data_IF_851364433753
#
_entry.id   IF_851364433753
#
_cell.length_a   1.000
_cell.length_b   1.000
_cell.length_c   1.000
_cell.angle_alpha   90.00
_cell.angle_beta   90.00
_cell.angle_gamma   90.00
#
_symmetry.space_group_name_H-M   'P 1'
#
loop_
_entity.id
_entity.type
_entity.pdbx_description
1 polymer ?
#
# COMPACT_ATOMS: atom_id res chain seq x y z
N UNK A 1 -37.17 22.40 -48.73
CA UNK A 1 -36.91 24.00 -48.55
C UNK A 1 -37.60 24.09 -47.05
N UNK A 2 -37.42 24.46 -45.93
CA UNK A 2 -35.69 25.20 -46.25
C UNK A 2 -35.99 26.12 -44.76
N UNK A 3 -35.27 26.07 -43.94
CA UNK A 3 -35.48 26.58 -42.10
C UNK A 3 -36.14 26.30 -41.25
N UNK A 4 -35.71 26.56 -40.04
CA UNK A 4 -34.47 26.98 -38.97
C UNK A 4 -34.84 26.27 -37.49
N UNK A 5 -34.04 26.31 -36.90
CA UNK A 5 -32.98 26.58 -36.35
C UNK A 5 -32.43 25.45 -35.33
N UNK A 6 -31.09 25.24 -35.56
CA UNK A 6 -30.31 24.49 -34.07
C UNK A 6 -30.03 24.91 -33.21
N UNK A 7 -31.18 25.02 -31.99
CA UNK A 7 -30.09 25.57 -30.78
C UNK A 7 -28.84 25.34 -30.14
N UNK A 8 -28.03 25.87 -30.76
CA UNK A 8 -27.05 25.91 -30.37
C UNK A 8 -26.56 26.57 -29.13
N UNK A 9 -26.38 26.18 -28.10
CA UNK A 9 -26.14 26.55 -26.53
C UNK A 9 -24.46 27.11 -26.75
N UNK A 10 -24.55 28.27 -27.17
CA UNK A 10 -23.21 29.51 -27.09
C UNK A 10 -23.75 30.19 -25.74
N UNK A 11 -22.79 29.48 -24.50
CA UNK A 11 -22.22 30.17 -23.46
C UNK A 11 -21.26 30.70 -23.39
N UNK A 12 -21.48 32.00 -23.59
CA UNK A 12 -20.31 32.97 -23.53
C UNK A 12 -19.67 32.84 -22.38
N UNK A 13 -18.04 32.28 -22.62
CA UNK A 13 -17.05 32.28 -21.61
C UNK A 13 -16.59 33.13 -21.41
N UNK A 14 -16.31 34.01 -19.84
CA UNK A 14 -15.61 35.11 -19.62
C UNK A 14 -14.24 34.62 -19.32
N UNK A 15 -13.23 35.70 -18.72
CA UNK A 15 -11.90 35.25 -18.34
C UNK A 15 -11.67 35.04 -17.11
N UNK A 16 -13.04 35.04 -16.26
CA UNK A 16 -12.97 35.10 -14.90
C UNK A 16 -13.17 33.39 -14.94
N UNK A 17 -14.22 32.86 -15.42
CA UNK A 17 -14.62 31.50 -15.68
C UNK A 17 -13.53 30.83 -16.17
N UNK A 18 -12.54 31.15 -17.03
CA UNK A 18 -11.84 30.22 -17.77
C UNK A 18 -10.48 30.24 -16.60
N UNK A 19 -9.97 31.40 -15.89
CA UNK A 19 -9.51 31.48 -15.20
C UNK A 19 -9.43 30.42 -13.69
N UNK A 20 -10.77 30.84 -13.64
CA UNK A 20 -11.42 29.55 -12.50
C UNK A 20 -11.13 27.84 -12.48
N UNK A 21 -10.90 27.84 -13.89
CA UNK A 21 -10.87 26.31 -14.91
C UNK A 21 -8.98 26.04 -14.03
N UNK A 22 -8.52 27.08 -14.81
CA UNK A 22 -6.86 26.89 -14.78
C UNK A 22 -6.88 26.63 -13.12
N UNK A 23 -7.19 27.32 -12.32
CA UNK A 23 -7.04 26.91 -10.83
C UNK A 23 -7.50 26.13 -10.45
N UNK A 24 -8.12 25.51 -10.63
CA UNK A 24 -9.14 24.08 -10.15
C UNK A 24 -8.05 23.13 -10.63
N UNK A 25 -7.69 22.67 -12.17
CA UNK A 25 -6.35 21.43 -13.10
C UNK A 25 -5.38 22.12 -11.92
N UNK A 26 -4.50 23.12 -11.68
CA UNK A 26 -3.87 23.40 -10.66
C UNK A 26 -4.16 22.83 -8.84
N UNK A 27 -4.97 22.90 -8.55
CA UNK A 27 -5.65 22.20 -7.11
C UNK A 27 -5.39 20.90 -7.53
N UNK A 28 -6.35 20.30 -8.07
CA UNK A 28 -6.50 18.84 -8.40
C UNK A 28 -5.14 18.46 -8.55
N UNK A 29 -4.56 18.88 -9.58
CA UNK A 29 -2.58 18.24 -10.00
C UNK A 29 -2.06 18.08 -8.50
N UNK A 30 -2.35 19.65 -7.85
CA UNK A 30 -0.96 19.50 -6.86
C UNK A 30 -1.76 18.15 -5.83
N UNK A 31 -3.30 17.91 -5.96
CA UNK A 31 -3.89 17.08 -4.80
C UNK A 31 -3.16 15.85 -4.96
N UNK A 32 -3.47 15.27 -6.41
CA UNK A 32 -2.56 14.12 -6.81
C UNK A 32 -1.15 13.89 -6.43
N UNK A 33 -0.47 14.90 -6.46
CA UNK A 33 1.03 14.51 -5.98
C UNK A 33 1.00 14.63 -4.66
N UNK A 34 0.39 15.45 -4.00
CA UNK A 34 0.62 15.02 -2.67
C UNK A 34 0.24 13.84 -1.98
N UNK A 35 -0.96 13.44 -2.40
CA UNK A 35 -1.32 12.20 -1.88
C UNK A 35 -0.48 10.87 -2.42
N UNK A 36 0.24 10.78 -3.76
CA UNK A 36 0.85 10.00 -4.23
C UNK A 36 2.18 10.21 -3.25
N UNK A 37 2.95 10.52 -2.61
CA UNK A 37 4.54 11.12 -1.66
C UNK A 37 3.64 10.17 -0.26
N UNK A 38 2.51 10.72 -0.13
CA UNK A 38 2.16 10.28 1.47
C UNK A 38 2.14 8.64 1.07
N UNK A 39 1.50 8.19 0.43
CA UNK A 39 1.54 6.36 0.17
C UNK A 39 2.84 5.97 0.21
N UNK A 40 3.97 6.40 -0.71
CA UNK A 40 4.87 5.90 -0.84
C UNK A 40 6.00 5.82 1.20
N UNK A 41 5.72 6.74 2.03
CA UNK A 41 6.17 6.64 3.33
C UNK A 41 5.77 5.43 3.98
N UNK A 42 4.39 5.06 3.56
CA UNK A 42 3.80 3.90 4.26
C UNK A 42 4.12 2.61 3.69
N UNK A 43 4.99 2.14 3.28
CA UNK A 43 5.17 1.07 2.28
C UNK A 43 7.15 0.61 2.90
N UNK A 44 7.68 1.24 3.22
CA UNK A 44 8.91 1.18 4.26
C UNK A 44 8.60 -0.27 5.29
N UNK A 45 7.74 -1.59 4.68
CA UNK A 45 8.16 -2.64 5.65
C UNK A 45 9.22 -3.75 5.91
N UNK A 46 9.98 -3.63 6.60
CA UNK A 46 11.03 -4.93 6.86
C UNK A 46 10.18 -6.50 7.08
N UNK A 47 9.53 -6.78 6.21
CA UNK A 47 8.76 -8.06 6.51
C UNK A 47 9.30 -8.89 7.56
N UNK A 48 10.87 -9.39 7.08
CA UNK A 48 11.71 -10.10 7.98
C UNK A 48 11.80 -9.30 9.86
N UNK A 49 11.45 -7.97 10.00
CA UNK A 49 11.31 -7.79 11.01
C UNK A 49 10.07 -8.02 11.82
N UNK A 50 9.35 -7.72 10.75
CA UNK A 50 7.63 -7.95 11.26
C UNK A 50 7.32 -9.65 11.59
N UNK A 51 8.24 -10.25 10.77
CA UNK A 51 8.05 -12.34 10.54
C UNK A 51 8.67 -12.62 12.17
N UNK A 52 10.05 -11.82 12.31
CA UNK A 52 10.47 -12.25 13.10
C UNK A 52 10.12 -11.62 14.94
N UNK A 53 9.19 -10.77 14.61
CA UNK A 53 8.30 -10.52 16.11
C UNK A 53 7.31 -10.81 16.66
N UNK A 54 6.24 -11.40 15.59
CA UNK A 54 5.66 -12.48 15.46
C UNK A 54 5.85 -14.01 16.10
N UNK A 55 6.84 -14.18 15.22
CA UNK A 55 7.19 -15.66 15.89
C UNK A 55 7.71 -15.11 17.49
N UNK A 56 8.59 -14.47 17.50
CA UNK A 56 9.35 -14.38 18.79
C UNK A 56 8.18 -14.04 20.10
N UNK A 57 7.31 -13.64 19.82
CA UNK A 57 6.04 -13.23 20.81
C UNK A 57 5.22 -14.16 20.70
N UNK A 58 5.09 -15.54 20.33
CA UNK A 58 4.67 -16.90 20.12
C UNK A 58 5.69 -17.69 20.67
N UNK A 59 6.68 -17.62 20.63
CA UNK A 59 7.36 -18.46 21.09
C UNK A 59 7.75 -18.27 22.65
N UNK A 60 7.81 -16.93 23.04
CA UNK A 60 8.10 -16.12 24.65
C UNK A 60 6.78 -16.99 25.34
N UNK A 61 6.12 -17.58 25.33
CA UNK A 61 4.94 -18.08 25.94
C UNK A 61 5.26 -19.78 26.28
N UNK A 62 5.92 -19.93 25.18
CA UNK A 62 6.46 -21.23 25.07
C UNK A 62 7.54 -21.42 26.09
N UNK A 63 8.55 -20.88 26.11
CA UNK A 63 10.14 -20.75 27.03
C UNK A 63 9.84 -20.54 28.03
N UNK A 64 8.71 -19.68 28.28
CA UNK A 64 7.41 -19.57 30.17
C UNK A 64 7.85 -21.28 30.33
N UNK A 65 6.70 -21.85 29.79
CA UNK A 65 6.64 -23.35 30.07
C UNK A 65 7.81 -24.53 30.21
N UNK A 66 8.72 -24.15 28.97
CA UNK A 66 10.03 -25.06 29.45
C UNK A 66 11.12 -24.48 30.51
N UNK A 67 10.60 -23.05 30.87
CA UNK A 67 11.77 -22.99 32.05
C UNK A 67 11.24 -23.60 33.38
N UNK A 68 9.98 -23.36 33.37
CA UNK A 68 9.00 -23.67 34.45
C UNK A 68 9.31 -25.74 34.45
N UNK A 69 9.09 -25.85 33.52
CA UNK A 69 9.54 -27.21 33.03
C UNK A 69 10.69 -27.95 33.85
N UNK A 70 11.91 -26.92 33.56
CA UNK A 70 13.56 -27.02 33.64
C UNK A 70 13.70 -27.08 35.15
N UNK A 71 12.94 -26.47 35.73
CA UNK A 71 12.78 -26.33 37.13
C UNK A 71 12.46 -27.94 38.26
N UNK A 72 11.90 -28.10 37.41
CA UNK A 72 11.42 -29.21 38.47
C UNK A 72 12.32 -30.76 38.38
N UNK A 73 13.27 -30.47 37.39
CA UNK A 73 13.77 -31.82 37.47
C UNK A 73 15.03 -31.51 36.72
N UNK A 74 16.13 -32.39 36.90
CA UNK A 74 17.41 -32.63 35.59
C UNK A 74 16.83 -33.63 34.63
N UNK A 75 16.31 -34.13 35.05
CA UNK A 75 16.06 -34.92 33.86
C UNK A 75 15.23 -33.93 32.67
N UNK A 76 14.44 -33.27 32.92
CA UNK A 76 13.63 -32.45 32.33
C UNK A 76 15.00 -31.49 31.74
N UNK A 77 15.35 -30.76 32.39
CA UNK A 77 16.90 -30.17 31.36
C UNK A 77 17.58 -30.69 30.25
N UNK A 78 18.06 -32.01 30.66
CA UNK A 78 18.48 -32.60 29.72
C UNK A 78 17.75 -33.48 28.46
N UNK A 79 16.55 -33.62 29.05
CA UNK A 79 15.06 -33.91 27.96
C UNK A 79 15.23 -32.43 26.71
N UNK A 80 14.98 -31.27 27.90
CA UNK A 80 15.08 -29.64 26.71
C UNK A 80 16.03 -29.87 25.97
N UNK A 81 17.65 -29.87 26.64
CA UNK A 81 18.75 -29.96 25.76
C UNK A 81 18.84 -30.83 24.63
N UNK A 82 18.00 -32.15 24.87
CA UNK A 82 18.04 -32.90 23.98
C UNK A 82 16.93 -32.28 22.26
N UNK A 83 16.05 -31.66 22.66
CA UNK A 83 14.95 -30.80 22.25
C UNK A 83 15.31 -29.83 21.64
N UNK A 84 15.91 -29.45 22.09
CA UNK A 84 16.51 -27.70 21.59
C UNK A 84 16.44 -27.38 20.43
N UNK A 85 17.91 -28.13 19.68
CA UNK A 85 17.55 -28.00 18.14
C UNK A 85 16.15 -28.05 17.41
N UNK A 86 15.18 -28.89 18.00
CA UNK A 86 14.10 -29.64 17.08
C UNK A 86 12.97 -27.84 17.48
N UNK A 87 12.99 -27.40 18.70
CA UNK A 87 12.34 -25.90 19.04
C UNK A 87 13.02 -25.23 18.55
N UNK A 88 13.55 -25.04 17.94
CA UNK A 88 14.74 -23.87 17.05
C UNK A 88 14.21 -24.20 15.61
N UNK A 89 14.34 -25.36 15.16
CA UNK A 89 13.65 -26.33 13.86
C UNK A 89 11.94 -25.71 13.78
N UNK A 90 11.32 -25.39 14.51
CA UNK A 90 10.16 -24.65 14.82
C UNK A 90 9.70 -23.59 14.38
N UNK A 91 10.58 -22.73 15.32
CA UNK A 91 10.66 -21.02 15.12
C UNK A 91 11.07 -20.99 13.96
N UNK A 92 12.54 -21.33 13.64
CA UNK A 92 12.50 -20.95 12.09
C UNK A 92 11.96 -21.09 10.90
N UNK A 93 10.94 -22.17 10.81
CA UNK A 93 10.19 -23.15 9.82
C UNK A 93 8.77 -21.57 10.03
N UNK A 94 8.40 -21.24 11.23
CA UNK A 94 7.64 -20.56 11.45
C UNK A 94 7.93 -18.97 10.86
N UNK A 95 9.23 -18.60 11.23
CA UNK A 95 9.56 -17.35 10.80
C UNK A 95 9.67 -17.41 8.90
N UNK A 96 10.16 -18.28 8.15
CA UNK A 96 10.36 -18.45 7.40
C UNK A 96 8.91 -18.41 6.18
N UNK A 97 8.09 -19.32 6.98
CA UNK A 97 6.89 -19.38 6.31
C UNK A 97 6.02 -17.82 6.48
N UNK A 98 6.17 -17.26 7.63
CA UNK A 98 5.38 -15.41 7.88
C UNK A 98 6.21 -14.96 6.91
N UNK A 99 7.50 -14.57 6.54
CA UNK A 99 8.59 -14.11 5.56
C UNK A 99 8.28 -14.33 4.20
N UNK A 100 7.94 -15.36 3.80
CA UNK A 100 7.34 -15.76 2.59
C UNK A 100 6.19 -15.78 2.10
N UNK A 101 5.26 -15.67 2.90
CA UNK A 101 3.98 -15.07 2.74
C UNK A 101 4.06 -13.30 3.12
N UNK A 102 4.22 -12.49 3.71
CA UNK A 102 4.36 -11.23 3.68
C UNK A 102 4.72 -11.05 2.55
N UNK A 103 6.33 -11.38 2.01
CA UNK A 103 6.56 -11.23 0.34
C UNK A 103 5.85 -10.74 -0.66
N UNK A 104 5.09 -12.77 -0.43
CA UNK A 104 4.33 -12.77 -1.49
C UNK A 104 2.92 -11.33 -1.45
N UNK A 105 2.68 -11.36 -0.41
CA UNK A 105 1.21 -10.62 -0.69
C UNK A 105 1.47 -9.37 -0.63
N UNK A 106 2.54 -8.91 0.32
CA UNK A 106 3.26 -7.26 -0.40
C UNK A 106 3.94 -7.18 -1.91
N UNK A 107 4.32 -7.93 -2.11
CA UNK A 107 4.71 -7.68 -3.57
C UNK A 107 3.49 -7.78 -4.68
N UNK A 108 2.58 -8.36 -4.59
CA UNK A 108 1.41 -7.60 -5.14
C UNK A 108 1.22 -6.49 -5.02
N UNK A 109 1.26 -5.75 -3.82
CA UNK A 109 1.61 -4.33 -4.00
C UNK A 109 2.11 -3.53 -4.78
N UNK A 110 3.34 -3.87 -4.81
CA UNK A 110 4.47 -2.98 -5.59
C UNK A 110 4.13 -2.69 -7.10
N UNK A 111 3.33 -3.95 -7.67
CA UNK A 111 2.64 -2.98 -9.27
C UNK A 111 1.92 -1.61 -9.23
N UNK A 112 1.22 -1.24 -7.86
CA UNK A 112 0.59 -0.22 -7.76
C UNK A 112 1.28 1.11 -7.70
N UNK A 113 2.83 0.60 -7.39
CA UNK A 113 3.86 1.76 -6.97
C UNK A 113 4.34 2.30 -8.25
N UNK A 114 4.45 1.41 -9.27
CA UNK A 114 5.05 2.07 -10.76
C UNK A 114 3.29 3.11 -11.54
N UNK A 115 2.30 2.67 -11.82
CA UNK A 115 1.36 2.87 -11.66
C UNK A 115 1.07 4.44 -10.89
N UNK A 116 1.05 4.15 -9.90
CA UNK A 116 1.48 5.61 -8.89
C UNK A 116 2.05 6.43 -9.35
N UNK A 117 3.66 6.53 -9.95
CA UNK A 117 4.73 7.21 -10.21
C UNK A 117 4.32 7.90 -11.78
N UNK A 118 3.63 6.67 -12.59
CA UNK A 118 3.69 7.62 -13.87
C UNK A 118 2.62 8.70 -13.54
N UNK A 119 1.36 8.61 -12.82
CA UNK A 119 -0.09 9.23 -12.54
C UNK A 119 0.96 10.45 -11.55
N UNK A 120 1.98 10.42 -10.33
CA UNK A 120 2.50 11.27 -10.27
C UNK A 120 3.54 12.55 -11.33
N UNK A 121 3.95 11.83 -12.02
CA UNK A 121 4.29 12.61 -12.75
C UNK A 121 3.81 13.16 -14.05
N UNK A 122 2.73 12.22 -14.41
CA UNK A 122 1.53 13.15 -15.36
C UNK A 122 0.97 14.43 -14.67
N UNK A 123 0.86 14.23 -13.91
CA UNK A 123 -0.14 15.28 -12.90
C UNK A 123 0.94 16.63 -12.38
N UNK A 124 2.26 16.54 -12.24
CA UNK A 124 3.46 17.47 -12.19
C UNK A 124 3.99 17.99 -13.71
N UNK A 125 3.73 17.05 -14.61
CA UNK A 125 3.59 17.71 -15.73
C UNK A 125 2.81 18.93 -16.57
N UNK A 126 1.22 18.12 -15.67
CA UNK A 126 0.31 18.86 -15.60
C UNK A 126 0.33 20.85 -15.31
N UNK A 127 0.52 20.60 -13.99
CA UNK A 127 0.65 21.34 -13.34
C UNK A 127 1.45 22.55 -14.21
N UNK A 128 3.22 21.84 -14.78
CA UNK A 128 3.81 22.65 -15.09
C UNK A 128 3.28 23.32 -16.51
N UNK A 129 2.39 22.74 -17.13
CA UNK A 129 1.50 22.83 -18.76
C UNK A 129 0.89 24.28 -18.44
N UNK A 130 0.04 24.06 -17.21
CA UNK A 130 -0.84 24.89 -16.86
C UNK A 130 -0.24 26.56 -16.67
N UNK A 131 0.49 26.22 -15.26
CA UNK A 131 1.27 27.30 -15.40
C UNK A 131 2.00 28.12 -16.27
N UNK A 132 2.55 27.67 -17.14
CA UNK A 132 3.25 27.97 -18.84
C UNK A 132 2.04 28.37 -19.27
N UNK A 133 1.05 28.09 -19.49
CA UNK A 133 -0.30 28.59 -20.31
C UNK A 133 -0.73 30.11 -19.67
N UNK A 134 -0.71 29.71 -18.12
CA UNK A 134 -1.00 31.00 -17.10
C UNK A 134 -0.02 32.05 -17.72
N UNK A 135 1.31 31.75 -17.70
CA UNK A 135 2.50 33.11 -17.71
C UNK A 135 2.15 33.07 -19.45
N UNK A 136 1.94 32.54 -20.29
CA UNK A 136 2.19 32.98 -22.02
C UNK A 136 0.35 33.71 -22.39
N UNK A 137 -0.06 33.66 -21.55
CA UNK A 137 -1.65 33.95 -22.09
C UNK A 137 -1.93 35.78 -21.49
N UNK A 138 -1.42 35.61 -19.79
CA UNK A 138 -1.57 37.04 -19.11
C UNK A 138 -1.06 38.23 -20.09
N UNK A 139 0.74 37.93 -21.01
CA UNK A 139 1.21 38.96 -21.87
C UNK A 139 0.31 38.83 -23.35
N UNK A 140 -0.92 37.93 -23.36
CA UNK A 140 -1.35 38.29 -24.63
C UNK A 140 -2.46 39.10 -25.28
N UNK A 141 -1.99 39.67 -26.39
CA UNK A 141 -3.12 40.74 -26.53
C UNK A 141 -4.55 40.42 -26.72
N UNK A 142 -4.81 39.01 -27.24
CA UNK A 142 -6.02 38.34 -26.92
C UNK A 142 -6.29 37.47 -26.14
N UNK A 143 -6.32 37.72 -24.76
CA UNK A 143 -5.78 36.96 -23.20
C UNK A 143 -6.78 35.49 -22.97
N UNK A 144 -8.24 35.99 -23.44
CA UNK A 144 -9.41 34.77 -23.12
C UNK A 144 -9.34 34.00 -24.51
N UNK A 145 -9.17 34.59 -25.60
CA UNK A 145 -9.13 32.71 -26.81
C UNK A 145 -7.61 32.07 -26.63
N UNK A 146 -6.20 33.07 -26.19
CA UNK A 146 -5.43 31.96 -25.39
C UNK A 146 -5.60 31.19 -24.38
N UNK A 147 -6.33 31.57 -23.11
CA UNK A 147 -6.58 30.90 -22.39
C UNK A 147 -7.42 29.90 -22.31
N UNK A 148 -8.42 30.08 -23.29
CA UNK A 148 -9.78 29.12 -23.74
C UNK A 148 -8.86 27.83 -24.57
N UNK A 149 -8.22 28.27 -25.55
CA UNK A 149 -6.97 27.47 -26.55
C UNK A 149 -6.05 26.32 -24.84
N UNK A 150 -5.35 27.20 -24.95
CA UNK A 150 -4.68 26.59 -23.49
C UNK A 150 -5.02 25.61 -22.66
N UNK A 151 -5.83 26.13 -21.60
CA UNK A 151 -6.55 25.76 -20.83
C UNK A 151 -7.72 24.24 -21.15
N UNK A 152 -8.37 24.17 -22.40
CA UNK A 152 -9.06 23.15 -22.82
C UNK A 152 -8.62 21.85 -22.81
N UNK A 153 -7.41 22.00 -23.38
CA UNK A 153 -6.73 20.82 -23.57
C UNK A 153 -5.90 20.30 -22.53
N UNK A 154 -5.47 20.87 -21.68
CA UNK A 154 -5.35 20.46 -20.53
C UNK A 154 -6.23 20.26 -18.93
N UNK A 155 -7.45 20.71 -19.41
CA UNK A 155 -8.61 19.91 -18.79
C UNK A 155 -9.41 18.97 -18.98
N UNK A 156 -8.71 17.98 -20.16
CA UNK A 156 -9.38 17.27 -20.86
C UNK A 156 -8.56 15.55 -19.90
N UNK A 157 -6.94 16.56 -20.30
CA UNK A 157 -5.54 15.84 -19.69
C UNK A 157 -6.12 15.28 -18.40
N UNK A 158 -6.60 16.54 -17.85
CA UNK A 158 -6.61 16.84 -15.95
C UNK A 158 -7.68 15.72 -15.61
N UNK A 159 -8.91 15.75 -16.47
CA UNK A 159 -10.22 14.92 -16.11
C UNK A 159 -9.81 13.57 -16.03
N UNK A 160 -9.09 13.27 -17.34
CA UNK A 160 -8.28 11.63 -17.91
C UNK A 160 -7.64 10.92 -16.58
N UNK A 161 -6.75 11.98 -16.14
CA UNK A 161 -5.87 11.37 -15.16
C UNK A 161 -6.36 11.48 -13.95
N UNK A 162 -7.25 12.22 -13.16
CA UNK A 162 -7.90 12.40 -12.37
C UNK A 162 -8.87 10.69 -11.94
N UNK A 163 -9.38 10.64 -12.98
CA UNK A 163 -10.27 9.43 -13.08
C UNK A 163 -8.76 7.97 -13.12
N UNK A 164 -8.19 8.03 -13.64
CA UNK A 164 -7.06 7.12 -13.58
C UNK A 164 -6.82 7.21 -11.80
N UNK A 165 -6.48 8.07 -11.25
CA UNK A 165 -5.95 8.27 -9.85
C UNK A 165 -7.32 7.11 -9.36
N UNK A 166 -8.12 7.63 -9.24
CA UNK A 166 -9.35 7.37 -8.43
C UNK A 166 -9.34 5.46 -8.52
N UNK A 167 -9.61 5.59 -9.56
CA UNK A 167 -9.39 3.98 -10.36
C UNK A 167 -7.89 3.07 -9.89
N UNK A 168 -7.00 3.92 -9.93
CA UNK A 168 -6.17 3.17 -8.81
C UNK A 168 -6.02 3.26 -7.59
N UNK A 169 -6.63 4.40 -6.67
CA UNK A 169 -6.78 4.47 -5.51
C UNK A 169 -7.79 3.47 -4.93
N UNK A 170 -8.64 2.91 -5.58
CA UNK A 170 -10.09 2.27 -5.64
C UNK A 170 -9.36 0.76 -5.36
N UNK A 171 -8.30 0.32 -6.50
CA UNK A 171 -8.10 -0.94 -7.24
C UNK A 171 -6.85 -1.33 -6.11
N UNK A 172 -6.37 -0.28 -5.29
CA UNK A 172 -5.06 -0.34 -4.64
C UNK A 172 -5.43 -0.80 -2.55
N UNK A 173 -6.68 -0.12 -2.56
CA UNK A 173 -7.37 -0.15 -1.52
C UNK A 173 -8.40 -1.50 -1.41
N UNK A 174 -8.74 -2.02 -2.65
CA UNK A 174 -8.80 -3.24 -2.72
C UNK A 174 -7.83 -4.48 -2.13
N UNK A 175 -6.93 -4.21 -2.97
CA UNK A 175 -5.56 -5.26 -2.88
C UNK A 175 -5.35 -5.10 -1.27
N UNK A 176 -5.12 -3.63 -0.87
CA UNK A 176 -4.75 -3.45 0.77
C UNK A 176 -5.34 -4.62 1.51
N UNK A 177 -7.15 -4.31 1.09
CA UNK A 177 -7.70 -5.14 1.92
C UNK A 177 -8.02 -6.38 2.02
N UNK A 178 -7.42 -7.19 0.64
CA UNK A 178 -7.10 -8.22 0.85
C UNK A 178 -5.70 -8.76 1.05
N UNK A 179 -4.80 -8.29 1.17
CA UNK A 179 -3.35 -8.14 1.47
C UNK A 179 -3.15 -8.53 2.78
N UNK A 180 -3.68 -7.82 3.45
CA UNK A 180 -4.08 -7.47 5.17
C UNK A 180 -5.40 -8.85 5.61
N UNK A 181 -5.98 -9.40 4.71
CA UNK A 181 -6.54 -10.66 5.61
C UNK A 181 -5.75 -11.73 4.94
N UNK A 182 -5.03 -11.52 4.12
CA UNK A 182 -4.41 -12.98 3.71
C UNK A 182 -3.06 -13.17 4.20
N UNK A 183 -2.73 -11.86 4.82
CA UNK A 183 -1.78 -11.51 6.33
C UNK A 183 -2.01 -12.26 7.61
N UNK A 184 -3.50 -12.16 7.93
CA UNK A 184 -3.85 -12.61 8.72
C UNK A 184 -4.08 -13.85 8.92
N UNK A 185 -4.88 -14.45 8.14
CA UNK A 185 -4.39 -15.74 7.69
C UNK A 185 -3.09 -16.83 8.18
N UNK A 186 -2.20 -16.13 7.26
CA UNK A 186 -0.71 -16.02 6.98
C UNK A 186 -0.40 -16.30 8.82
N UNK A 187 -0.75 -15.56 9.25
CA UNK A 187 0.08 -15.11 10.90
C UNK A 187 -1.21 -16.55 11.67
N UNK A 188 -2.64 -16.89 11.57
CA UNK A 188 -3.00 -17.46 12.11
C UNK A 188 -2.54 -19.10 12.03
N UNK A 189 -2.23 -19.61 10.56
CA UNK A 189 -1.56 -20.21 10.47
C UNK A 189 -0.15 -21.02 10.85
N UNK A 190 0.37 -19.78 10.63
CA UNK A 190 1.44 -19.89 11.33
C UNK A 190 1.78 -20.13 12.92
N UNK A 191 1.02 -19.36 13.42
CA UNK A 191 0.67 -19.75 14.94
C UNK A 191 -0.10 -21.23 15.37
N UNK A 192 -0.96 -22.11 14.48
CA UNK A 192 -1.76 -22.77 15.05
C UNK A 192 -0.57 -23.92 14.27
N UNK A 193 -0.02 -24.03 13.92
CA UNK A 193 1.57 -24.79 13.04
C UNK A 193 2.11 -24.69 13.95
N UNK A 194 2.91 -23.93 14.58
CA UNK A 194 4.08 -23.65 15.41
C UNK A 194 3.57 -24.17 16.66
N UNK A 195 2.08 -23.56 17.52
CA UNK A 195 1.61 -24.22 18.99
C UNK A 195 1.74 -25.52 18.97
N UNK A 196 1.11 -26.41 17.83
CA UNK A 196 0.85 -27.76 17.87
C UNK A 196 1.99 -28.21 18.01
N UNK A 197 3.17 -28.16 17.00
CA UNK A 197 4.35 -28.94 16.72
C UNK A 197 4.98 -28.62 18.45
N UNK A 198 5.27 -27.23 18.87
CA UNK A 198 5.63 -27.37 20.25
C UNK A 198 4.92 -27.92 21.53
N UNK A 199 3.78 -27.96 21.73
CA UNK A 199 2.86 -28.82 22.38
C UNK A 199 3.20 -30.26 22.50
N UNK A 200 3.73 -30.72 21.09
CA UNK A 200 4.19 -32.30 20.92
C UNK A 200 5.44 -32.28 21.41
N UNK A 201 6.09 -31.42 20.98
CA UNK A 201 7.16 -31.24 22.36
C UNK A 201 7.37 -31.21 23.68
N UNK A 202 6.58 -30.41 23.93
CA UNK A 202 6.31 -30.41 25.86
C UNK A 202 6.10 -31.48 26.31
N UNK A 203 4.80 -32.31 25.23
CA UNK A 203 4.14 -33.22 25.92
C UNK A 203 5.71 -34.82 25.98
N UNK A 204 6.96 -34.70 24.94
CA UNK A 204 7.45 -35.66 25.07
C UNK A 204 8.74 -35.08 25.61
N UNK A 205 8.95 -34.07 26.57
CA UNK A 205 9.88 -33.59 27.75
C UNK A 205 8.96 -33.73 28.94
N UNK A 206 7.24 -33.80 29.01
CA UNK A 206 6.74 -34.43 30.39
C UNK A 206 6.81 -35.94 30.39
N UNK A 207 6.86 -36.87 29.00
CA UNK A 207 7.27 -38.32 29.34
C UNK A 207 8.80 -38.43 29.75
N UNK A 208 9.70 -37.80 29.85
CA UNK A 208 11.03 -37.62 30.27
C UNK A 208 11.39 -37.76 31.83
N UNK A 209 9.91 -36.92 32.56
CA UNK A 209 9.91 -36.64 33.95
C UNK A 209 9.00 -37.95 34.50
N UNK A 210 7.96 -38.22 33.99
CA UNK A 210 7.67 -39.08 34.23
C UNK A 210 8.01 -40.69 34.19
#
# INVERSE_FOLDING_TARGET
MGANSSNANNQILTLEAVLEEAEEVLRKATEIVSQTIQHEFTELQNYEEKAATTASNTIKTINQKLAELSEFSEKARLCIAKKEAELQGVELKMKNTLADCYRKQYGALEKFRTERLMIHEEAKQMKFDTQRIIQNCISSDDQLKCFELGIKDVRKRMLTLYEKFQTLAKKETEARVKCTKLIHDCDKKAMESGHKKYMEIIDEIRKCIN
#
